data_IF_957157932175
#
_entry.id   IF_957157932175
#
_cell.length_a   1.000
_cell.length_b   1.000
_cell.length_c   1.000
_cell.angle_alpha   90.00
_cell.angle_beta   90.00
_cell.angle_gamma   90.00
#
_symmetry.space_group_name_H-M   'P 1'
#
loop_
_entity.id
_entity.type
_entity.pdbx_description
1 polymer ?
#
# COMPACT_ATOMS: atom_id res chain seq x y z
N UNK A 1 68.33 -25.10 59.52
CA UNK A 1 67.82 -25.61 58.05
C UNK A 1 66.21 -25.58 57.83
N UNK A 2 65.03 -25.00 57.67
CA UNK A 2 63.83 -24.84 56.86
C UNK A 2 63.67 -24.51 56.01
N UNK A 3 63.57 -25.56 55.03
CA UNK A 3 63.15 -25.44 53.46
C UNK A 3 61.71 -24.95 53.29
N UNK A 4 61.41 -23.61 52.93
CA UNK A 4 60.01 -23.57 52.66
C UNK A 4 59.46 -23.52 50.89
N UNK A 5 58.62 -24.41 50.86
CA UNK A 5 58.29 -25.19 49.24
C UNK A 5 57.32 -24.01 49.35
N UNK A 6 57.34 -22.76 48.59
CA UNK A 6 56.64 -22.15 47.83
C UNK A 6 55.53 -22.72 46.47
N UNK A 7 54.09 -23.04 46.48
CA UNK A 7 53.45 -23.67 45.91
C UNK A 7 52.75 -22.40 45.03
N UNK A 8 52.74 -22.46 43.96
CA UNK A 8 52.07 -21.68 42.74
C UNK A 8 51.16 -21.60 42.40
N UNK A 9 49.76 -21.17 42.95
CA UNK A 9 48.57 -21.61 42.56
C UNK A 9 48.40 -20.69 41.19
N UNK A 10 48.37 -21.27 39.92
CA UNK A 10 48.11 -20.46 38.53
C UNK A 10 46.36 -20.59 38.43
N UNK A 11 46.28 -19.49 38.77
CA UNK A 11 44.43 -19.03 38.65
C UNK A 11 44.41 -18.88 36.67
N UNK A 12 43.62 -20.02 36.25
CA UNK A 12 43.04 -20.25 34.91
C UNK A 12 41.96 -19.35 35.12
N UNK A 13 41.98 -18.16 34.46
CA UNK A 13 40.96 -17.35 34.49
C UNK A 13 40.29 -17.56 33.15
N UNK A 14 39.01 -18.19 33.06
CA UNK A 14 38.28 -18.66 32.26
C UNK A 14 37.60 -17.11 31.41
N UNK A 15 37.92 -16.54 30.95
CA UNK A 15 36.87 -15.47 29.81
C UNK A 15 35.83 -15.97 29.46
N UNK A 16 34.66 -16.11 29.92
CA UNK A 16 33.55 -15.78 29.05
C UNK A 16 33.16 -14.64 28.33
N UNK A 17 33.45 -14.97 27.16
CA UNK A 17 33.30 -14.31 25.88
C UNK A 17 31.92 -14.40 25.60
N UNK A 18 31.26 -13.75 25.96
CA UNK A 18 29.88 -13.30 25.70
C UNK A 18 29.57 -13.04 24.52
N UNK A 19 29.51 -13.59 23.33
CA UNK A 19 29.10 -13.51 22.44
C UNK A 19 27.62 -12.55 22.25
N UNK A 20 27.84 -11.07 22.63
CA UNK A 20 26.83 -10.27 22.27
C UNK A 20 25.92 -10.57 20.39
N UNK A 21 25.65 -11.02 20.66
CA UNK A 21 24.02 -11.81 19.38
C UNK A 21 23.86 -10.29 19.15
N UNK A 22 24.15 -9.22 18.30
CA UNK A 22 23.59 -8.44 17.84
C UNK A 22 21.89 -8.02 17.46
N UNK A 23 21.02 -7.64 18.31
CA UNK A 23 19.33 -7.95 17.83
C UNK A 23 19.16 -7.54 16.91
N UNK A 24 18.51 -8.89 16.12
CA UNK A 24 18.36 -9.33 14.98
C UNK A 24 17.41 -7.58 14.63
N UNK A 25 17.36 -7.22 13.73
CA UNK A 25 16.80 -5.86 12.44
C UNK A 25 16.19 -5.99 11.64
N UNK A 26 15.09 -4.94 11.58
CA UNK A 26 14.40 -5.01 10.29
C UNK A 26 14.25 -3.55 10.01
N UNK A 27 14.42 -2.76 8.42
CA UNK A 27 14.00 -2.36 7.76
C UNK A 27 12.75 -2.34 7.27
N UNK A 28 11.61 -1.54 7.59
CA UNK A 28 10.19 -1.79 6.87
C UNK A 28 9.98 -0.53 6.17
N UNK A 29 10.06 -0.69 4.97
CA UNK A 29 8.88 0.36 4.33
C UNK A 29 8.09 0.18 4.73
N UNK A 30 6.61 0.78 4.46
CA UNK A 30 5.51 0.85 4.58
C UNK A 30 4.22 1.33 4.00
N UNK A 31 3.75 1.37 2.81
CA UNK A 31 2.75 2.01 2.02
C UNK A 31 1.58 1.81 1.89
N UNK A 32 1.10 1.21 3.65
CA UNK A 32 -0.26 1.32 4.04
C UNK A 32 -0.97 2.82 4.93
N UNK A 33 -1.66 2.77 5.33
CA UNK A 33 -2.18 3.51 6.38
C UNK A 33 -1.13 3.93 7.25
N UNK A 34 -0.99 4.81 8.39
CA UNK A 34 0.38 4.51 9.62
C UNK A 34 -0.11 3.83 10.45
N UNK A 35 -1.23 3.92 10.63
CA UNK A 35 -1.82 3.24 11.99
C UNK A 35 -1.85 1.52 12.13
N UNK A 36 -1.77 1.22 10.48
CA UNK A 36 -1.65 -0.18 9.98
C UNK A 36 -0.12 -1.05 10.32
N UNK A 37 0.67 0.34 9.33
CA UNK A 37 1.98 0.21 9.45
C UNK A 37 2.55 0.27 10.91
N UNK A 38 2.10 1.35 12.01
CA UNK A 38 2.30 1.38 12.90
C UNK A 38 1.90 -0.14 14.14
N UNK A 39 0.71 -1.24 13.93
CA UNK A 39 0.62 -2.26 14.27
C UNK A 39 1.13 -3.03 14.08
N UNK A 40 1.59 -3.15 12.54
CA UNK A 40 2.16 -4.55 12.17
C UNK A 40 3.80 -4.78 12.73
N UNK A 41 4.63 -3.35 13.01
CA UNK A 41 5.34 -2.98 13.31
C UNK A 41 5.47 -3.54 15.21
N UNK A 42 4.72 -3.38 15.39
CA UNK A 42 4.30 -3.96 17.15
C UNK A 42 4.32 -4.94 17.11
N UNK A 43 3.40 -5.77 16.27
CA UNK A 43 2.68 -6.74 16.69
C UNK A 43 4.19 -7.73 16.29
N UNK A 44 4.85 -7.92 15.17
CA UNK A 44 5.76 -8.54 14.47
C UNK A 44 7.15 -8.60 16.11
N UNK A 45 6.88 -7.12 16.13
CA UNK A 45 8.24 -6.86 17.55
C UNK A 45 7.98 -7.87 17.76
N UNK A 46 6.89 -7.45 18.92
CA UNK A 46 6.03 -8.47 19.93
C UNK A 46 6.43 -10.06 19.99
N UNK A 47 6.23 -10.50 18.68
CA UNK A 47 5.95 -12.45 18.01
C UNK A 47 7.62 -13.04 18.12
N UNK A 48 8.15 -11.74 17.75
CA UNK A 48 9.80 -12.54 17.22
C UNK A 48 10.93 -11.88 17.91
N UNK A 49 11.09 -10.72 18.90
CA UNK A 49 12.03 -10.05 19.53
C UNK A 49 12.75 -9.02 18.64
N UNK A 50 12.33 -9.29 17.35
CA UNK A 50 13.45 -8.39 15.87
C UNK A 50 12.73 -6.51 16.30
N UNK A 51 13.86 -5.88 16.36
CA UNK A 51 13.61 -4.63 16.51
C UNK A 51 13.44 -4.10 14.94
N UNK A 52 12.23 -3.05 14.70
CA UNK A 52 11.53 -2.96 13.57
C UNK A 52 12.00 -1.48 13.48
N UNK A 53 12.80 -0.95 12.45
CA UNK A 53 12.78 0.86 11.99
C UNK A 53 11.32 0.71 10.99
N UNK A 54 10.56 1.16 11.08
CA UNK A 54 9.48 1.51 10.42
C UNK A 54 9.81 2.99 9.64
N UNK A 55 9.81 3.07 8.19
CA UNK A 55 9.60 4.52 7.22
C UNK A 55 7.80 3.81 7.06
N UNK A 56 7.01 5.17 6.55
CA UNK A 56 5.89 5.48 5.93
C UNK A 56 6.03 6.10 4.81
N UNK A 57 5.55 5.78 3.55
CA UNK A 57 5.61 6.29 2.76
C UNK A 57 4.65 6.17 1.18
N UNK A 58 3.68 6.31 0.58
CA UNK A 58 3.34 6.60 -0.48
C UNK A 58 3.54 5.51 -1.30
N UNK A 59 3.19 4.84 -2.53
CA UNK A 59 3.29 3.32 -3.08
C UNK A 59 4.64 3.93 -4.22
N UNK A 60 4.37 4.92 -4.36
CA UNK A 60 5.35 5.69 -5.43
C UNK A 60 6.44 6.28 -5.17
N UNK A 61 6.77 6.55 -3.75
CA UNK A 61 7.41 7.48 -3.37
C UNK A 61 8.78 6.44 -2.81
N UNK A 62 7.74 5.36 -2.32
CA UNK A 62 8.55 3.78 -1.64
C UNK A 62 9.39 3.24 -2.94
N UNK A 63 8.60 3.24 -4.23
CA UNK A 63 9.66 2.94 -5.62
C UNK A 63 10.93 3.36 -5.89
N UNK A 64 10.36 5.11 -5.34
CA UNK A 64 11.58 6.20 -6.18
C UNK A 64 12.50 5.96 -4.79
N UNK A 65 12.04 5.74 -3.69
CA UNK A 65 13.07 5.86 -2.81
C UNK A 65 14.14 4.52 -2.66
N UNK A 66 13.47 3.05 -3.17
CA UNK A 66 14.04 1.59 -3.27
C UNK A 66 15.28 1.78 -4.89
N UNK A 67 14.84 2.51 -5.65
CA UNK A 67 14.97 2.73 -7.01
C UNK A 67 16.92 3.59 -6.40
N UNK A 68 16.31 4.22 -6.00
CA UNK A 68 17.51 5.89 -5.62
C UNK A 68 18.76 4.71 -4.77
N UNK A 69 18.34 3.76 -3.33
CA UNK A 69 18.88 3.37 -2.50
C UNK A 69 19.60 1.94 -3.58
N UNK A 70 19.35 1.59 -4.82
CA UNK A 70 19.39 0.30 -5.54
C UNK A 70 20.76 -0.15 -5.19
N UNK A 71 21.96 0.64 -5.22
CA UNK A 71 23.38 0.05 -4.97
C UNK A 71 23.42 0.03 -3.88
N UNK A 72 23.20 0.73 -2.84
CA UNK A 72 23.33 0.75 -1.42
C UNK A 72 22.13 0.48 -0.33
N UNK A 73 20.99 -0.59 -0.56
CA UNK A 73 19.77 -0.70 -0.20
C UNK A 73 19.72 -1.03 1.71
N UNK A 74 19.15 0.08 2.18
CA UNK A 74 18.96 0.75 3.29
C UNK A 74 17.25 -0.31 4.08
N UNK A 75 16.74 -0.69 3.30
CA UNK A 75 14.99 -1.40 3.26
C UNK A 75 15.73 -3.13 3.13
N UNK A 76 14.70 -3.50 3.86
CA UNK A 76 14.68 -5.11 3.85
C UNK A 76 13.64 -5.40 2.79
N UNK A 77 11.86 -4.96 3.46
CA UNK A 77 11.23 -5.05 3.29
C UNK A 77 10.30 -3.96 3.25
N UNK A 78 9.61 -4.42 1.87
CA UNK A 78 8.50 -3.18 1.08
C UNK A 78 6.97 -3.77 1.04
N UNK A 79 5.67 -3.66 1.97
CA UNK A 79 4.81 -3.68 2.60
C UNK A 79 3.83 -3.03 2.50
N UNK A 80 2.54 -3.36 1.18
CA UNK A 80 1.55 -2.22 1.67
C UNK A 80 1.79 -1.54 0.37
N UNK A 81 0.50 -1.09 0.14
CA UNK A 81 0.62 -0.25 -0.96
C UNK A 81 0.31 -0.59 -2.18
N UNK A 82 -0.20 0.00 -3.26
CA UNK A 82 -0.51 -0.86 -4.52
C UNK A 82 0.60 -1.91 -5.38
N UNK A 83 0.01 -2.65 -6.12
CA UNK A 83 0.53 -4.11 -6.86
C UNK A 83 1.28 -2.91 -7.90
N UNK A 84 0.77 -2.03 -8.37
CA UNK A 84 1.73 -2.12 -10.01
C UNK A 84 3.30 -1.35 -9.30
N UNK A 85 3.65 -0.17 -8.25
CA UNK A 85 4.89 -0.10 -8.11
C UNK A 85 5.82 -1.19 -7.91
N UNK A 86 5.12 -2.79 -7.00
CA UNK A 86 5.45 -3.69 -6.63
C UNK A 86 6.48 -4.38 -7.84
N UNK A 87 5.36 -4.47 -8.70
CA UNK A 87 5.19 -5.75 -10.34
C UNK A 87 6.37 -4.73 -11.14
N UNK A 88 6.68 -3.20 -10.88
CA UNK A 88 7.59 -2.20 -11.89
C UNK A 88 9.08 -2.54 -10.68
N UNK A 89 9.31 -2.57 -9.81
CA UNK A 89 10.27 -2.74 -8.70
C UNK A 89 11.20 -4.20 -9.25
N UNK A 90 9.79 -5.33 -9.77
CA UNK A 90 9.84 -6.76 -9.71
C UNK A 90 10.86 -6.69 -11.39
N UNK A 91 10.07 -6.08 -12.00
CA UNK A 91 10.81 -6.11 -13.72
C UNK A 91 12.13 -5.46 -13.38
N UNK A 92 12.33 -4.27 -12.75
CA UNK A 92 13.60 -3.15 -12.65
C UNK A 92 14.60 -4.38 -11.57
N UNK A 93 14.13 -5.34 -11.07
CA UNK A 93 15.18 -6.38 -10.50
C UNK A 93 15.49 -5.38 -9.10
N UNK A 94 14.70 -4.58 -8.57
CA UNK A 94 14.92 -4.00 -7.63
C UNK A 94 14.09 -4.91 -5.85
N UNK A 95 13.81 -6.17 -6.33
CA UNK A 95 13.25 -6.93 -5.38
C UNK A 95 13.78 -8.32 -5.55
N UNK A 96 13.81 -9.33 -4.32
CA UNK A 96 14.25 -10.46 -4.26
C UNK A 96 13.22 -11.24 -4.62
N UNK A 97 13.02 -12.84 -5.17
CA UNK A 97 12.44 -13.50 -5.57
C UNK A 97 12.07 -14.62 -4.34
N UNK A 98 11.04 -15.08 -3.47
CA UNK A 98 11.02 -15.43 -2.37
C UNK A 98 9.58 -16.03 -2.43
N UNK A 99 9.67 -17.66 -2.22
CA UNK A 99 8.51 -18.33 -1.97
C UNK A 99 8.00 -18.56 -0.61
N UNK A 100 7.44 -17.89 0.32
CA UNK A 100 6.26 -18.50 1.37
C UNK A 100 6.35 -19.73 1.83
N UNK A 101 6.03 -20.19 3.03
CA UNK A 101 6.00 -21.67 3.32
C UNK A 101 4.02 -21.35 3.03
N UNK A 102 3.63 -20.04 3.63
CA UNK A 102 2.10 -19.39 3.48
C UNK A 102 1.27 -19.63 2.47
N UNK A 103 2.22 -19.97 1.01
CA UNK A 103 1.08 -19.94 -0.15
C UNK A 103 -0.39 -20.63 -0.58
N UNK A 104 0.04 -21.95 0.36
CA UNK A 104 -0.89 -22.79 -0.13
C UNK A 104 -2.47 -22.18 0.89
N UNK A 105 -2.36 -21.07 1.43
CA UNK A 105 -2.98 -20.49 2.61
C UNK A 105 -3.88 -19.50 1.72
N UNK A 106 -3.16 -18.76 0.59
CA UNK A 106 -3.29 -17.64 0.02
C UNK A 106 -4.44 -17.57 -1.20
N UNK A 107 -5.45 -17.00 -1.42
CA UNK A 107 -6.02 -15.92 -2.31
C UNK A 107 -5.59 -16.66 -3.65
N UNK A 108 -6.16 -16.96 -4.65
CA UNK A 108 -5.78 -17.06 -6.41
C UNK A 108 -5.01 -16.39 -7.08
N UNK A 109 -6.00 -14.72 -6.48
CA UNK A 109 -5.50 -13.20 -7.07
C UNK A 109 -3.85 -13.31 -6.69
N UNK A 110 -3.34 -13.26 -5.05
CA UNK A 110 -2.36 -13.29 -4.60
C UNK A 110 -1.27 -14.13 -5.35
N UNK A 111 -1.84 -14.86 -5.84
CA UNK A 111 -0.93 -16.19 -6.25
C UNK A 111 -0.79 -15.79 -7.53
N UNK A 112 -1.16 -15.35 -8.37
CA UNK A 112 -1.30 -15.20 -9.90
C UNK A 112 -0.48 -14.20 -10.00
N UNK A 113 -0.47 -12.72 -9.36
CA UNK A 113 0.51 -11.96 -9.01
C UNK A 113 2.34 -11.85 -9.20
N UNK A 114 1.88 -12.58 -7.79
CA UNK A 114 3.31 -13.74 -7.24
C UNK A 114 4.12 -14.34 -9.01
N UNK A 115 3.36 -15.26 -9.60
CA UNK A 115 3.61 -16.05 -10.79
C UNK A 115 4.18 -14.74 -11.58
N UNK A 116 2.71 -14.08 -12.07
CA UNK A 116 3.21 -12.95 -13.49
C UNK A 116 4.39 -12.08 -12.52
N UNK A 117 5.39 -11.98 -11.52
CA UNK A 117 6.32 -10.99 -11.05
C UNK A 117 7.86 -12.54 -11.11
N UNK A 118 7.38 -12.99 -11.13
CA UNK A 118 8.91 -14.64 -10.91
C UNK A 118 8.62 -14.76 -9.60
N UNK A 119 7.84 -14.29 -8.77
CA UNK A 119 7.74 -14.72 -7.40
C UNK A 119 8.52 -13.22 -6.39
N UNK A 120 8.91 -12.24 -6.74
CA UNK A 120 9.90 -10.95 -6.81
C UNK A 120 8.45 -10.08 -6.12
N UNK A 121 7.19 -10.33 -5.76
CA UNK A 121 6.39 -9.30 -4.90
C UNK A 121 5.39 -10.23 -4.77
N UNK A 122 4.06 -10.59 -3.94
CA UNK A 122 3.25 -11.42 -3.78
C UNK A 122 1.77 -10.35 -3.15
N UNK A 123 0.55 -10.94 -3.94
CA UNK A 123 -0.55 -9.89 -3.36
C UNK A 123 -0.68 -10.18 -1.36
N UNK A 124 -1.66 -9.34 -0.65
CA UNK A 124 -1.63 -9.44 0.61
C UNK A 124 -2.56 -8.93 0.77
N UNK A 125 -3.42 -7.96 0.14
CA UNK A 125 -4.78 -8.13 0.44
C UNK A 125 -5.43 -7.50 -1.34
N UNK A 126 -6.76 -7.04 -0.95
CA UNK A 126 -7.37 -6.59 -2.42
C UNK A 126 -8.50 -5.57 -1.95
N UNK A 127 -9.03 -4.08 -2.30
CA UNK A 127 -9.94 -3.16 -2.40
C UNK A 127 -10.18 -2.22 -3.54
N UNK A 128 -11.55 -2.34 -3.84
CA UNK A 128 -11.76 -1.57 -4.93
C UNK A 128 -11.74 -0.15 -4.96
N UNK A 129 -11.59 0.65 -6.09
CA UNK A 129 -11.34 2.10 -6.31
C UNK A 129 -13.01 2.79 -6.38
N UNK A 130 -12.74 3.45 -5.97
CA UNK A 130 -14.27 4.64 -5.96
C UNK A 130 -13.85 5.96 -5.33
N UNK A 131 -14.99 6.56 -4.63
CA UNK A 131 -14.95 7.86 -4.30
C UNK A 131 -15.77 7.63 -3.18
N UNK A 132 -15.62 8.73 -1.81
CA UNK A 132 -16.98 8.90 -0.80
C UNK A 132 -16.31 10.75 -0.99
N UNK A 133 -17.98 10.83 -0.38
CA UNK A 133 -18.20 12.28 -0.46
C UNK A 133 -18.99 12.56 1.11
N UNK A 134 -18.63 13.43 1.37
CA UNK A 134 -19.03 14.06 2.90
C UNK A 134 -20.69 14.64 2.40
N UNK A 135 -21.62 14.01 3.26
CA UNK A 135 -23.14 14.00 2.51
C UNK A 135 -23.62 15.32 3.43
N UNK A 136 -22.91 15.98 4.42
CA UNK A 136 -23.13 17.53 5.04
C UNK A 136 -22.96 18.62 3.95
N UNK A 137 -21.62 18.49 3.63
CA UNK A 137 -20.83 19.44 2.89
C UNK A 137 -21.73 19.25 1.23
N UNK A 138 -22.08 17.85 0.71
CA UNK A 138 -23.10 18.46 -0.19
C UNK A 138 -24.30 19.24 0.02
N UNK A 139 -25.31 18.68 1.42
CA UNK A 139 -26.42 19.56 1.36
C UNK A 139 -25.59 20.83 1.60
N UNK A 140 -24.80 21.53 2.42
CA UNK A 140 -24.57 22.93 2.41
C UNK A 140 -24.34 23.47 0.94
N UNK A 141 -23.54 23.14 0.19
CA UNK A 141 -22.80 23.28 -0.56
C UNK A 141 -24.17 23.55 -2.05
N UNK A 142 -25.43 22.74 -1.63
CA UNK A 142 -26.08 22.17 -2.77
C UNK A 142 -25.88 21.74 -4.11
N UNK A 143 -25.04 20.44 -3.69
CA UNK A 143 -24.05 19.83 -4.74
C UNK A 143 -25.12 18.39 -4.85
N UNK A 144 -25.51 18.04 -6.20
CA UNK A 144 -26.21 16.64 -6.52
C UNK A 144 -25.51 15.84 -6.02
N UNK A 145 -26.03 14.54 -5.74
CA UNK A 145 -24.71 13.35 -4.99
C UNK A 145 -24.18 12.70 -6.26
N UNK A 146 -23.35 12.64 -6.60
CA UNK A 146 -22.60 11.73 -7.52
C UNK A 146 -22.88 10.12 -7.20
N UNK A 147 -22.96 9.93 -8.47
CA UNK A 147 -23.16 8.46 -8.60
C UNK A 147 -22.02 7.42 -9.83
N UNK A 148 -21.68 7.87 -10.25
CA UNK A 148 -20.55 7.81 -11.54
C UNK A 148 -19.40 8.68 -11.92
N UNK A 149 -19.12 7.78 -12.61
CA UNK A 149 -17.21 8.88 -12.84
C UNK A 149 -17.22 10.01 -13.33
N UNK A 150 -17.71 10.49 -14.30
CA UNK A 150 -18.52 11.06 -15.07
C UNK A 150 -19.52 12.30 -14.49
N UNK A 151 -19.72 11.73 -13.41
CA UNK A 151 -20.80 13.01 -12.60
C UNK A 151 -19.39 13.72 -12.09
N UNK A 152 -18.23 13.21 -12.13
CA UNK A 152 -16.99 14.33 -10.98
C UNK A 152 -16.85 15.29 -12.00
N UNK A 153 -17.16 15.43 -13.32
CA UNK A 153 -16.27 16.51 -14.50
C UNK A 153 -17.81 17.34 -14.31
N UNK A 154 -19.40 17.82 -13.86
CA UNK A 154 -19.93 18.62 -13.37
C UNK A 154 -19.23 19.99 -13.12
N UNK A 155 -19.50 21.31 -13.67
CA UNK A 155 -18.93 22.15 -13.39
C UNK A 155 -19.33 22.74 -12.11
N UNK A 156 -20.50 22.09 -11.32
CA UNK A 156 -20.83 22.47 -9.77
C UNK A 156 -19.86 21.83 -8.92
N UNK A 157 -18.80 21.05 -9.16
CA UNK A 157 -17.89 20.33 -8.04
C UNK A 157 -16.49 21.02 -8.47
N UNK A 158 -16.75 22.09 -8.76
CA UNK A 158 -15.15 22.86 -9.31
C UNK A 158 -15.00 23.39 -7.31
N UNK A 159 -13.58 22.73 -7.22
CA UNK A 159 -12.97 22.91 -6.20
C UNK A 159 -13.71 22.36 -5.11
N UNK A 160 -14.01 20.93 -5.62
CA UNK A 160 -14.73 20.21 -4.37
C UNK A 160 -14.25 18.78 -4.47
N UNK A 161 -13.56 18.37 -5.61
CA UNK A 161 -12.60 17.18 -5.65
C UNK A 161 -11.30 17.44 -5.17
N UNK A 162 -10.87 16.16 -4.33
CA UNK A 162 -9.82 15.75 -4.41
C UNK A 162 -9.00 14.86 -4.44
N UNK A 163 -7.77 14.15 -4.68
CA UNK A 163 -7.44 13.11 -5.03
C UNK A 163 -5.78 13.30 -4.86
N UNK A 164 -4.96 12.32 -4.77
CA UNK A 164 -3.66 12.25 -4.98
C UNK A 164 -2.89 11.94 -5.84
N UNK A 165 -1.28 13.02 -6.27
CA UNK A 165 -0.75 12.67 -7.70
C UNK A 165 -0.60 11.69 -7.94
N UNK A 166 -0.85 11.13 -9.40
CA UNK A 166 -0.56 10.14 -9.63
C UNK A 166 1.25 9.31 -9.56
N UNK A 167 2.25 10.35 -9.78
CA UNK A 167 3.62 10.05 -9.43
C UNK A 167 3.82 9.62 -7.68
N UNK A 168 3.51 10.25 -6.41
CA UNK A 168 3.46 9.38 -5.42
C UNK A 168 2.56 8.89 -5.03
N UNK A 169 1.66 8.57 -4.80
CA UNK A 169 0.45 7.89 -5.20
C UNK A 169 0.13 6.77 -5.92
N UNK A 170 0.10 5.01 -5.13
CA UNK A 170 -0.41 4.04 -5.83
C UNK A 170 -2.00 3.91 -6.60
N UNK A 171 -2.57 4.71 -5.45
CA UNK A 171 -4.15 4.96 -5.70
C UNK A 171 -4.74 5.84 -6.83
N UNK A 172 -3.85 7.12 -6.73
CA UNK A 172 -4.08 8.02 -7.74
C UNK A 172 -3.72 7.07 -9.09
N UNK A 173 -2.29 6.69 -9.55
CA UNK A 173 -1.77 5.81 -10.32
C UNK A 173 -2.97 4.39 -10.93
N UNK A 174 -3.38 4.05 -9.78
CA UNK A 174 -4.76 3.42 -10.34
C UNK A 174 -6.02 3.48 -10.74
N UNK A 175 -6.00 5.15 -10.15
CA UNK A 175 -7.08 5.95 -10.68
C UNK A 175 -7.16 6.20 -12.44
N UNK A 176 -5.71 7.02 -12.70
CA UNK A 176 -5.71 7.33 -14.27
C UNK A 176 -5.00 6.35 -14.64
N UNK A 177 -4.95 4.95 -14.46
CA UNK A 177 -4.89 3.84 -15.16
C UNK A 177 -6.40 2.89 -15.44
N UNK A 178 -7.24 3.24 -14.57
CA UNK A 178 -8.62 2.46 -14.33
C UNK A 178 -9.49 3.66 -15.49
N UNK A 179 -9.18 4.57 -15.61
CA UNK A 179 -9.50 5.79 -16.45
C UNK A 179 -9.13 5.20 -18.05
N UNK A 180 -8.08 5.44 -18.01
CA UNK A 180 -7.60 4.88 -19.67
C UNK A 180 -8.58 3.70 -20.13
N UNK A 181 -8.65 2.26 -18.60
CA UNK A 181 -9.07 1.22 -19.21
C UNK A 181 -10.55 1.19 -19.24
N UNK A 182 -11.47 2.13 -18.79
CA UNK A 182 -12.78 2.06 -18.85
C UNK A 182 -13.00 3.02 -20.11
N UNK A 183 -12.40 4.11 -20.39
CA UNK A 183 -12.93 4.90 -21.55
C UNK A 183 -11.77 4.98 -22.97
N UNK A 184 -10.69 4.13 -22.92
CA UNK A 184 -9.75 3.86 -24.14
C UNK A 184 -8.38 5.43 -23.14
N UNK A 185 -7.87 5.38 -23.90
CA UNK A 185 -6.46 6.21 -23.42
C UNK A 185 -6.85 7.78 -24.12
N UNK A 186 -7.35 7.61 -25.31
CA UNK A 186 -7.90 9.78 -25.42
C UNK A 186 -8.79 9.82 -24.62
N UNK A 187 -10.01 9.22 -24.62
CA UNK A 187 -11.02 9.42 -23.67
C UNK A 187 -10.95 9.81 -21.92
N UNK A 188 -9.90 8.93 -21.54
CA UNK A 188 -9.20 8.83 -20.17
C UNK A 188 -8.73 9.93 -19.79
N UNK A 189 -8.10 10.38 -20.76
CA UNK A 189 -7.45 11.56 -20.71
C UNK A 189 -7.82 12.84 -20.77
N UNK A 190 -8.81 12.95 -21.92
CA UNK A 190 -9.81 13.89 -21.41
C UNK A 190 -10.50 13.97 -20.01
N UNK A 191 -10.75 12.65 -19.95
CA UNK A 191 -11.53 12.53 -18.36
C UNK A 191 -10.80 13.19 -17.74
N UNK A 192 -9.37 13.29 -17.47
CA UNK A 192 -8.18 13.69 -16.59
C UNK A 192 -8.37 14.71 -16.50
N UNK A 193 -8.16 15.65 -17.90
CA UNK A 193 -7.90 17.21 -17.88
C UNK A 193 -9.85 17.78 -17.04
N UNK A 194 -10.78 17.23 -17.50
CA UNK A 194 -11.91 17.63 -17.20
C UNK A 194 -11.71 17.17 -15.45
N UNK A 195 -11.55 16.56 -14.59
CA UNK A 195 -11.57 16.23 -13.71
C UNK A 195 -10.40 17.43 -12.77
N UNK A 196 -9.26 17.59 -13.35
CA UNK A 196 -8.00 18.68 -12.99
C UNK A 196 -9.08 19.64 -12.73
N UNK A 197 -9.74 20.05 -13.29
CA UNK A 197 -11.06 21.70 -13.49
C UNK A 197 -11.54 21.82 -12.29
N UNK A 198 -11.82 20.48 -11.66
CA UNK A 198 -12.71 20.40 -10.36
C UNK A 198 -11.83 20.06 -8.73
N UNK A 199 -10.49 19.68 -8.90
CA UNK A 199 -9.35 19.26 -8.60
C UNK A 199 -9.25 20.35 -7.97
N UNK A 200 -9.48 20.51 -5.85
CA UNK A 200 -8.61 21.65 -4.96
C UNK A 200 -7.01 21.48 -5.02
N UNK A 201 -6.73 20.05 -4.68
CA UNK A 201 -5.45 19.79 -4.14
C UNK A 201 -5.16 18.57 -5.15
N UNK A 202 -4.19 18.20 -5.51
CA UNK A 202 -3.21 16.86 -5.46
C UNK A 202 -2.29 16.57 -4.06
N UNK A 203 -2.86 15.34 -3.05
CA UNK A 203 -2.32 14.94 -2.44
C UNK A 203 -1.09 14.35 -2.37
N UNK A 204 -0.19 14.19 -1.43
CA UNK A 204 1.41 13.06 -1.40
C UNK A 204 0.78 11.43 -1.46
N UNK A 205 -0.64 11.08 -0.32
CA UNK A 205 -1.15 9.97 0.29
C UNK A 205 -2.77 9.81 -0.28
N UNK A 206 -2.83 8.22 -0.96
CA UNK A 206 -4.23 7.95 -1.54
C UNK A 206 -5.13 8.36 -0.50
N UNK A 207 -5.07 7.95 0.58
CA UNK A 207 -5.86 8.16 1.67
C UNK A 207 -6.32 9.45 2.21
N UNK A 208 -5.52 10.51 1.90
CA UNK A 208 -5.65 11.79 2.27
C UNK A 208 -7.10 12.60 2.34
N UNK A 209 -7.73 12.23 0.97
CA UNK A 209 -8.22 13.17 0.24
C UNK A 209 -9.88 12.79 0.96
N UNK A 210 -10.38 11.50 1.29
CA UNK A 210 -11.44 11.22 2.26
C UNK A 210 -11.50 11.29 3.50
N UNK A 211 -10.24 11.47 4.38
CA UNK A 211 -9.80 12.24 5.68
C UNK A 211 -9.98 13.72 4.91
N UNK A 212 -9.50 14.42 4.52
CA UNK A 212 -9.85 15.57 4.06
C UNK A 212 -11.40 16.01 4.38
N UNK A 213 -12.17 14.57 3.78
CA UNK A 213 -13.51 15.44 3.50
C UNK A 213 -14.48 14.44 5.35
N UNK A 214 -14.07 13.20 5.50
CA UNK A 214 -14.33 13.15 6.69
C UNK A 214 -14.42 14.92 7.69
N UNK A 215 -13.30 15.43 8.01
CA UNK A 215 -13.39 16.30 8.43
C UNK A 215 -14.04 18.11 7.84
N UNK A 216 -14.48 17.56 6.72
CA UNK A 216 -15.16 18.86 6.55
C UNK A 216 -14.03 20.10 5.85
N UNK A 217 -12.88 19.18 5.33
CA UNK A 217 -12.35 20.29 4.94
C UNK A 217 -12.40 20.11 3.54
N UNK A 218 -12.60 19.06 2.54
CA UNK A 218 -13.30 18.80 1.20
C UNK A 218 -14.19 17.94 0.98
N UNK A 219 -15.15 18.08 -0.33
CA UNK A 219 -16.30 17.37 -0.09
C UNK A 219 -16.06 16.14 -1.04
N UNK A 220 -15.54 15.60 -1.79
CA UNK A 220 -15.61 14.51 -2.39
C UNK A 220 -14.19 14.22 -2.81
N UNK A 221 -13.39 12.69 -1.70
CA UNK A 221 -12.14 12.40 -1.76
C UNK A 221 -12.24 11.16 -2.95
N UNK A 222 -11.78 11.18 -4.16
CA UNK A 222 -11.11 10.22 -5.14
C UNK A 222 -9.89 8.76 -3.85
N UNK A 223 -10.45 8.05 -3.79
CA UNK A 223 -9.76 7.09 -2.66
C UNK A 223 -10.01 5.20 -3.13
N UNK A 224 -9.26 4.33 -2.78
CA UNK A 224 -9.69 2.99 -2.43
C UNK A 224 -10.96 3.02 -1.55
N UNK A 225 -12.03 2.29 -1.35
CA UNK A 225 -13.67 2.60 -1.47
C UNK A 225 -13.27 1.74 0.38
N UNK A 226 -12.35 0.81 0.74
CA UNK A 226 -11.98 0.45 2.34
C UNK A 226 -11.40 2.18 3.34
N UNK A 227 -10.93 2.75 2.45
CA UNK A 227 -10.47 4.18 3.03
C UNK A 227 -12.11 4.74 3.72
N UNK A 228 -12.47 4.93 2.40
CA UNK A 228 -13.90 5.92 2.84
C UNK A 228 -14.48 4.66 3.74
N UNK A 229 -14.91 3.34 3.66
CA UNK A 229 -15.51 2.77 4.82
C UNK A 229 -15.10 2.86 6.43
N UNK A 230 -13.38 3.42 6.70
CA UNK A 230 -13.03 3.26 7.75
C UNK A 230 -13.65 4.90 8.27
N UNK A 231 -13.62 5.68 6.99
CA UNK A 231 -14.14 6.96 8.07
C UNK A 231 -16.02 6.93 8.18
N UNK A 232 -16.73 6.35 7.40
CA UNK A 232 -18.25 6.10 7.67
C UNK A 232 -18.11 5.42 8.82
N UNK A 233 -17.47 4.01 9.19
CA UNK A 233 -17.70 3.19 10.41
C UNK A 233 -17.23 4.77 11.85
N UNK A 234 -16.39 4.94 11.22
CA UNK A 234 -15.66 5.94 12.68
C UNK A 234 -16.68 6.79 12.61
N UNK A 235 -17.49 7.59 11.87
CA UNK A 235 -19.14 7.95 12.57
C UNK A 235 -18.55 9.13 11.37
N UNK A 236 -18.35 9.51 10.75
CA UNK A 236 -18.01 10.75 10.02
C UNK A 236 -19.64 10.44 8.75
N UNK A 237 -20.03 11.71 8.42
CA UNK A 237 -20.97 11.81 7.43
C UNK A 237 -20.39 11.53 5.94
N UNK A 238 -19.82 10.44 5.89
CA UNK A 238 -19.15 9.57 4.20
C UNK A 238 -20.38 8.88 3.52
N UNK A 239 -20.14 9.19 2.69
CA UNK A 239 -21.30 7.80 1.86
C UNK A 239 -19.78 7.84 1.00
N UNK A 240 -19.60 6.29 1.14
CA UNK A 240 -18.80 5.53 -0.46
C UNK A 240 -19.77 4.95 -1.85
N UNK A 241 -18.85 5.40 -2.65
CA UNK A 241 -19.43 4.84 -3.98
C UNK A 241 -18.84 4.73 -4.50
N UNK A 242 -19.04 3.11 -5.46
CA UNK A 242 -19.04 2.55 -6.25
C UNK A 242 -19.38 3.08 -7.38
N UNK A 243 -18.73 3.73 -8.66
CA UNK A 243 -18.87 3.81 -9.48
C UNK A 243 -19.87 3.19 -10.87
N UNK A 244 -20.32 3.96 -11.14
CA UNK A 244 -21.56 3.10 -12.34
C UNK A 244 -21.07 2.45 -13.65
N UNK A 245 -19.86 3.44 -13.99
CA UNK A 245 -19.52 2.71 -14.99
C UNK A 245 -18.63 1.71 -14.59
N UNK A 246 -18.34 1.24 -13.41
CA UNK A 246 -17.24 0.35 -12.98
C UNK A 246 -16.37 1.12 -12.42
N UNK A 247 -14.82 0.28 -11.65
CA UNK A 247 -14.00 0.59 -11.31
C UNK A 247 -12.73 -0.29 -11.37
N UNK A 248 -11.75 0.38 -11.64
CA UNK A 248 -10.39 -0.55 -10.96
C UNK A 248 -10.41 -0.92 -9.47
N UNK A 249 -9.25 -1.96 -9.37
CA UNK A 249 -8.93 -2.28 -7.83
C UNK A 249 -7.49 -2.43 -8.11
N UNK A 250 -6.97 -2.66 -6.41
CA UNK A 250 -5.99 -3.00 -6.37
C UNK A 250 -5.84 -4.53 -5.39
N UNK A 251 -3.98 -4.73 -5.92
CA UNK A 251 -3.83 -6.20 -5.32
C UNK A 251 -2.45 -5.58 -4.93
N UNK A 252 -3.30 -5.19 -3.35
CA UNK A 252 -1.82 -4.63 -2.13
C UNK A 252 -0.77 -5.44 -2.09
N UNK A 253 0.46 -4.82 -2.15
CA UNK A 253 1.78 -5.98 -2.21
C UNK A 253 2.58 -6.09 -0.87
N UNK A 254 3.24 -7.22 -1.32
CA UNK A 254 5.11 -6.94 -0.46
C UNK A 254 5.84 -7.91 -1.38
N UNK A 255 7.25 -7.19 -1.19
CA UNK A 255 8.50 -7.48 -1.49
C UNK A 255 9.32 -7.48 -0.42
N UNK A 256 10.45 -8.73 -0.88
CA UNK A 256 11.77 -7.93 -0.10
C UNK A 256 12.82 -7.31 -1.14
N UNK A 257 13.32 -6.26 -0.35
CA UNK A 257 14.31 -5.59 -1.54
C UNK A 257 15.38 -6.27 -1.78
N UNK A 258 15.66 -6.31 -2.86
CA UNK A 258 17.13 -6.84 -3.49
C UNK A 258 18.40 -6.34 -2.29
N UNK A 259 19.16 -7.37 -2.48
CA UNK A 259 20.18 -7.05 -1.25
C UNK A 259 20.07 -6.23 0.12
N UNK A 260 18.71 -6.81 0.75
CA UNK A 260 18.58 -6.55 2.06
C UNK A 260 19.43 -7.08 3.11
N UNK A 261 19.64 -5.95 3.88
CA UNK A 261 20.67 -6.01 4.47
C UNK A 261 20.56 -7.23 6.04
N UNK A 262 19.47 -7.71 6.18
CA UNK A 262 18.60 -8.49 7.42
C UNK A 262 17.85 -9.31 6.71
N UNK A 263 18.15 -10.12 5.51
CA UNK A 263 17.12 -11.13 4.89
C UNK A 263 17.09 -12.20 5.52
N UNK A 264 17.02 -12.66 6.53
CA UNK A 264 16.57 -13.54 7.33
C UNK A 264 15.16 -12.91 8.39
N UNK A 265 15.29 -11.73 8.88
CA UNK A 265 14.70 -11.07 9.05
C UNK A 265 13.11 -10.76 8.29
N UNK A 266 13.95 -10.09 7.09
CA UNK A 266 13.04 -9.93 6.17
C UNK A 266 11.94 -11.57 5.24
N UNK A 267 12.48 -12.26 5.27
CA UNK A 267 11.53 -13.51 5.39
C UNK A 267 10.95 -13.99 6.28
N UNK A 268 11.40 -13.72 7.91
CA UNK A 268 10.72 -14.16 8.93
C UNK A 268 9.16 -12.97 8.71
N UNK A 269 9.34 -11.85 8.76
CA UNK A 269 8.70 -11.05 8.38
C UNK A 269 7.18 -10.97 7.25
N UNK A 270 7.86 -11.49 6.13
CA UNK A 270 7.36 -12.14 5.36
C UNK A 270 6.16 -13.49 5.21
N UNK A 271 7.16 -14.15 6.09
CA UNK A 271 6.05 -15.22 6.03
C UNK A 271 4.84 -15.30 7.11
N UNK A 272 5.36 -14.59 8.70
CA UNK A 272 4.49 -13.88 9.48
C UNK A 272 3.15 -12.80 8.72
N UNK A 273 3.64 -11.97 8.15
CA UNK A 273 2.59 -10.96 7.38
C UNK A 273 1.64 -12.17 6.10
N UNK A 274 1.75 -13.05 6.01
CA UNK A 274 0.75 -13.98 5.09
C UNK A 274 -0.27 -14.38 6.35
N UNK A 275 0.27 -14.58 7.05
CA UNK A 275 -0.37 -15.97 8.06
C UNK A 275 -2.06 -15.33 8.12
N UNK A 276 -3.05 -16.04 8.79
CA UNK A 276 -4.23 -15.71 8.76
C UNK A 276 -4.18 -14.68 10.19
N UNK A 277 -3.27 -14.75 11.17
CA UNK A 277 -3.24 -13.79 12.39
C UNK A 277 -3.09 -12.63 12.21
N UNK A 278 -1.78 -12.57 11.44
CA UNK A 278 -1.44 -10.95 10.57
C UNK A 278 -1.95 -10.00 10.37
N UNK A 279 -2.50 -10.82 9.62
CA UNK A 279 -3.53 -10.06 8.45
C UNK A 279 -5.05 -10.36 8.96
N UNK A 280 -5.35 -10.65 10.13
CA UNK A 280 -6.62 -10.29 10.66
C UNK A 280 -6.49 -9.28 11.71
N UNK A 281 -5.10 -8.61 11.87
CA UNK A 281 -4.69 -7.42 12.89
C UNK A 281 -4.98 -6.40 11.88
N UNK A 282 -5.79 -6.24 10.48
CA UNK A 282 -5.84 -5.14 9.82
C UNK A 282 -7.25 -4.67 10.68
N UNK A 283 -7.94 -5.88 11.57
CA UNK A 283 -9.60 -5.24 11.79
C UNK A 283 -9.48 -4.15 13.40
N UNK A 284 -8.02 -4.68 13.76
CA UNK A 284 -7.64 -3.52 14.96
C UNK A 284 -7.72 -2.03 14.32
N UNK A 285 -7.61 -1.69 13.51
CA UNK A 285 -7.07 -0.31 12.94
C UNK A 285 -8.29 -0.12 11.91
N UNK A 286 -9.59 -0.88 11.78
CA UNK A 286 -10.56 -0.48 10.66
C UNK A 286 -9.69 -0.73 9.72
N UNK A 287 -8.58 -1.15 9.25
CA UNK A 287 -8.61 -1.64 7.79
C UNK A 287 -9.63 -3.06 7.38
N UNK A 288 -10.13 -2.50 5.76
CA UNK A 288 -11.29 -3.30 5.23
C UNK A 288 -11.21 -3.95 4.39
N UNK A 289 -9.77 -3.83 3.68
CA UNK A 289 -8.83 -4.73 2.39
C UNK A 289 -9.62 -5.80 2.36
N UNK A 290 -9.47 -6.72 1.78
CA UNK A 290 -9.81 -8.20 1.49
C UNK A 290 -8.42 -8.79 1.89
N UNK A 291 -8.06 -9.70 2.63
CA UNK A 291 -6.93 -10.52 3.07
C UNK A 291 -6.58 -11.58 2.10
N UNK A 292 -5.27 -11.46 1.75
CA UNK A 292 -5.12 -12.80 1.05
C UNK A 292 -4.82 -14.02 1.20
N UNK A 293 -4.72 -14.63 2.60
CA UNK A 293 -5.20 -15.31 3.58
C UNK A 293 -6.37 -15.62 3.43
N UNK A 294 -6.87 -16.97 3.06
CA UNK A 294 -8.19 -17.41 3.36
C UNK A 294 -8.61 -17.71 4.51
N UNK A 295 -7.49 -17.79 5.73
CA UNK A 295 -8.37 -18.06 7.14
C UNK A 295 -8.28 -16.50 7.77
N UNK A 296 -7.60 -15.53 6.93
CA UNK A 296 -8.19 -14.37 7.87
C UNK A 296 -9.69 -13.91 8.18
N UNK A 297 -9.85 -13.45 9.31
CA UNK A 297 -11.08 -12.83 9.73
C UNK A 297 -11.08 -11.57 8.80
N UNK A 298 -12.53 -11.15 8.54
CA UNK A 298 -13.22 -10.06 7.71
C UNK A 298 -14.01 -9.04 8.48
N UNK A 299 -14.26 -8.28 8.32
CA UNK A 299 -15.49 -7.16 8.85
C UNK A 299 -16.40 -7.51 7.73
N UNK A 300 -17.93 -7.14 8.27
CA UNK A 300 -18.66 -7.17 7.43
C UNK A 300 -18.54 -5.64 6.60
N UNK A 301 -18.37 -4.82 7.56
CA UNK A 301 -18.00 -3.17 7.16
C UNK A 301 -17.54 -3.60 5.72
N UNK A 302 -16.80 -4.37 5.10
CA UNK A 302 -15.40 -4.36 4.33
C UNK A 302 -16.51 -4.42 2.98
N UNK A 303 -15.91 -3.87 2.17
CA UNK A 303 -16.70 -3.68 0.47
C UNK A 303 -16.84 -5.09 -0.29
N UNK A 304 -17.77 -5.74 -0.37
CA UNK A 304 -18.08 -6.76 -1.37
C UNK A 304 -17.51 -6.16 -2.35
N UNK A 305 -16.33 -6.93 -3.09
CA UNK A 305 -15.84 -6.60 -4.17
C UNK A 305 -16.97 -7.72 -5.24
N UNK A 306 -17.72 -8.58 -5.14
CA UNK A 306 -18.07 -9.22 -5.73
C UNK A 306 -19.46 -8.50 -6.11
N UNK A 307 -20.27 -7.71 -5.27
CA UNK A 307 -21.07 -6.62 -5.68
C UNK A 307 -20.84 -5.69 -6.50
N UNK A 308 -19.35 -5.41 -6.69
CA UNK A 308 -18.94 -3.83 -7.34
C UNK A 308 -18.63 -4.21 -8.82
N UNK A 309 -18.58 -3.58 -9.66
CA UNK A 309 -18.57 -3.93 -11.12
C UNK A 309 -16.88 -3.16 -11.49
N UNK A 310 -16.26 -4.42 -11.14
CA UNK A 310 -14.34 -4.29 -11.32
C UNK A 310 -14.27 -4.82 -13.10
N UNK A 311 -14.03 -4.02 -13.17
CA UNK A 311 -12.95 -4.43 -14.59
C UNK A 311 -12.06 -5.30 -14.71
N UNK A 312 -11.69 -6.17 -15.52
CA UNK A 312 -10.57 -6.68 -15.69
C UNK A 312 -9.19 -5.87 -16.01
N UNK A 313 -8.80 -5.41 -14.53
CA UNK A 313 -8.07 -4.64 -14.60
C UNK A 313 -6.30 -4.82 -15.06
N UNK A 314 -5.81 -4.35 -16.08
CA UNK A 314 -4.45 -5.44 -16.83
C UNK A 314 -3.37 -4.78 -15.85
N UNK A 315 -3.16 -5.80 -14.96
CA UNK A 315 -1.89 -5.33 -14.19
C UNK A 315 -0.46 -5.94 -14.91
N UNK A 316 -0.65 -6.69 -15.79
CA UNK A 316 0.70 -7.02 -16.68
C UNK A 316 1.22 -5.34 -17.25
N UNK A 317 -0.04 -5.13 -18.12
CA UNK A 317 0.33 -3.95 -19.11
C UNK A 317 0.59 -2.29 -17.85
N UNK A 318 -0.18 -2.41 -17.02
CA UNK A 318 -0.22 -0.80 -16.64
C UNK A 318 0.71 -0.95 -15.26
N UNK A 319 1.19 -2.41 -14.40
CA UNK A 319 2.42 -2.30 -13.56
C UNK A 319 3.67 -2.76 -14.12
N UNK A 320 3.70 -2.28 -15.77
CA UNK A 320 5.04 -2.97 -16.74
C UNK A 320 5.82 -1.22 -16.14
N UNK A 321 7.39 -1.63 -16.33
CA UNK A 321 7.86 -0.46 -16.23
C UNK A 321 7.98 1.15 -17.09
N UNK A 322 7.39 0.79 -18.30
CA UNK A 322 7.53 1.18 -19.61
C UNK A 322 6.72 2.05 -19.47
N UNK A 323 5.31 1.03 -19.72
CA UNK A 323 3.52 2.10 -19.56
C UNK A 323 3.63 2.81 -18.37
N UNK A 324 4.20 2.46 -17.02
CA UNK A 324 3.63 3.29 -15.95
C UNK A 324 4.39 4.63 -16.21
N UNK A 325 5.52 4.51 -16.89
CA UNK A 325 6.74 6.00 -17.07
C UNK A 325 5.79 6.59 -17.87
N UNK A 326 5.35 6.04 -19.08
CA UNK A 326 4.57 6.90 -20.49
C UNK A 326 3.39 7.53 -19.96
N UNK A 327 2.52 6.81 -18.85
CA UNK A 327 1.80 7.37 -19.01
C UNK A 327 1.78 8.50 -17.15
N UNK A 328 2.61 8.33 -16.46
CA UNK A 328 3.00 9.12 -15.67
C UNK A 328 3.46 10.61 -16.37
N UNK A 329 4.14 10.15 -17.42
CA UNK A 329 4.81 11.27 -17.90
C UNK A 329 3.72 12.34 -18.81
N UNK A 330 2.87 11.62 -19.36
CA UNK A 330 1.61 11.86 -20.33
C UNK A 330 0.53 12.68 -19.61
N UNK A 331 0.51 12.24 -18.10
CA UNK A 331 -0.13 12.99 -17.41
C UNK A 331 0.24 14.10 -16.92
N UNK A 332 1.54 14.13 -16.39
CA UNK A 332 2.68 15.48 -16.39
C UNK A 332 2.45 16.38 -17.33
N UNK A 333 2.60 16.26 -18.65
CA UNK A 333 2.91 17.21 -19.70
C UNK A 333 1.06 17.25 -20.05
N UNK A 334 0.08 16.70 -19.93
CA UNK A 334 -1.09 16.68 -20.57
C UNK A 334 -2.21 17.04 -19.87
N UNK A 335 -2.04 17.12 -17.85
CA UNK A 335 -2.92 17.23 -17.29
C UNK A 335 -2.99 18.15 -16.39
N UNK A 336 -1.69 17.69 -15.46
CA UNK A 336 -1.04 18.53 -13.92
C UNK A 336 -0.28 19.45 -14.80
N UNK A 337 0.07 19.71 -15.67
CA UNK A 337 1.01 21.37 -16.30
C UNK A 337 0.01 22.29 -16.92
N UNK A 338 -1.04 21.54 -17.07
CA UNK A 338 -2.28 23.11 -17.62
C UNK A 338 -3.40 23.71 -16.09
#
# INVERSE_FOLDING_TARGET
MKKYLSIMIAGMALSMTSSAFAADKLTFYCSAQEDWCQLMTKEFSAATGIKVNMTRKSSGETFAQIKAESANPKGDVWWGGTGDPHLQAAEEGLTEAYKSSMRGQLQDWALRQAASASDKTIGIYSGALGYGYNEDLLKKNNLPAPSCWKDLLKPAYKGHVQMANPNSSGTAYTTLATMVQIFGEKDGFDFMRGLHKNINQYTKSGSAPIKAAAKGENTIGIVFMHDAVKQAVSGFPIKVVAPCEGTGYEIGSMSIIKGARNMESAKKFYDWALSADAQSLALQVKAYQVPSNKGSKTSPAAPDLSSIKLIDYNFKKYGSSAERKRLLKKWDDEVYAQ
#
